data_IF_465184393791
#
_entry.id   IF_465184393791
#
_cell.length_a   1.000
_cell.length_b   1.000
_cell.length_c   1.000
_cell.angle_alpha   90.00
_cell.angle_beta   90.00
_cell.angle_gamma   90.00
#
_symmetry.space_group_name_H-M   'P 1'
#
loop_
_entity.id
_entity.type
_entity.pdbx_description
1 polymer ?
#
# COMPACT_ATOMS: atom_id res chain seq x y z
N UNK A 1 -18.60 25.54 9.65
CA UNK A 1 -17.68 24.76 8.99
C UNK A 1 -17.31 23.89 9.77
N UNK A 2 -16.15 25.10 11.24
CA UNK A 2 -15.28 24.42 11.94
C UNK A 2 -16.04 23.80 13.10
N UNK A 3 -17.48 23.51 12.80
CA UNK A 3 -18.24 23.40 14.49
C UNK A 3 -18.16 21.43 14.23
N UNK A 4 -17.94 20.93 13.42
CA UNK A 4 -17.59 19.53 13.05
C UNK A 4 -16.26 19.31 13.85
N UNK A 5 -15.09 19.77 13.51
CA UNK A 5 -13.46 19.92 13.78
C UNK A 5 -14.02 19.83 15.40
N UNK A 6 -14.48 20.85 16.03
CA UNK A 6 -14.91 20.90 17.63
C UNK A 6 -15.14 20.25 18.30
N UNK A 7 -16.67 19.69 17.55
CA UNK A 7 -17.19 18.64 18.28
C UNK A 7 -16.46 17.35 18.01
N UNK A 8 -15.17 16.78 17.02
CA UNK A 8 -14.50 15.79 17.08
C UNK A 8 -13.77 15.75 18.32
N UNK A 9 -13.11 16.50 18.41
CA UNK A 9 -12.04 17.57 19.61
C UNK A 9 -12.72 17.42 20.63
N UNK A 10 -14.07 17.63 21.41
CA UNK A 10 -15.02 17.39 21.81
C UNK A 10 -15.06 15.95 22.34
N UNK A 11 -15.80 15.46 21.59
CA UNK A 11 -16.49 13.78 21.62
C UNK A 11 -14.81 13.12 21.76
N UNK A 12 -13.51 13.39 21.39
CA UNK A 12 -12.34 12.47 21.54
C UNK A 12 -11.79 12.96 22.80
N UNK A 13 -11.97 14.12 23.50
CA UNK A 13 -11.08 14.27 24.73
C UNK A 13 -12.14 13.93 25.61
N UNK A 14 -13.17 13.72 25.34
CA UNK A 14 -14.50 13.10 26.71
C UNK A 14 -13.86 12.10 26.77
N UNK A 15 -14.32 11.39 25.29
CA UNK A 15 -14.18 9.76 25.56
C UNK A 15 -12.06 8.99 26.35
N UNK A 16 -11.32 9.93 25.99
CA UNK A 16 -10.10 9.52 26.39
C UNK A 16 -10.28 9.85 28.04
N UNK A 17 -10.68 10.81 28.70
CA UNK A 17 -11.14 11.06 30.04
C UNK A 17 -12.14 10.07 30.87
N UNK A 18 -12.78 10.37 29.81
CA UNK A 18 -14.01 8.95 30.44
C UNK A 18 -14.27 7.51 30.32
N UNK A 19 -13.16 7.14 29.48
CA UNK A 19 -13.00 5.88 28.93
C UNK A 19 -11.78 5.21 29.19
N UNK A 20 -11.26 5.16 30.23
CA UNK A 20 -9.87 4.60 30.76
C UNK A 20 -9.85 3.14 29.79
N UNK A 21 -10.14 2.46 29.24
CA UNK A 21 -9.90 1.56 28.57
C UNK A 21 -9.57 1.75 27.24
N UNK A 22 -10.17 2.81 26.79
CA UNK A 22 -9.49 3.61 25.19
C UNK A 22 -8.21 3.91 25.40
N UNK A 23 -6.93 3.36 24.72
CA UNK A 23 -5.88 3.86 25.18
C UNK A 23 -5.43 3.95 23.71
N UNK A 24 -6.09 4.16 22.52
CA UNK A 24 -5.56 4.19 20.89
C UNK A 24 -7.01 4.86 20.19
N UNK A 25 -6.38 5.80 19.63
CA UNK A 25 -7.09 7.41 18.68
C UNK A 25 -6.91 7.33 17.08
N UNK A 26 -7.64 6.64 16.48
CA UNK A 26 -7.57 6.72 15.24
C UNK A 26 -7.79 8.40 14.69
N UNK A 27 -7.21 8.91 13.93
CA UNK A 27 -7.92 10.19 13.57
C UNK A 27 -7.21 10.30 12.00
N UNK A 28 -8.57 10.43 11.40
CA UNK A 28 -8.84 10.47 9.68
C UNK A 28 -8.87 11.73 9.70
N UNK A 29 -7.50 12.59 9.36
CA UNK A 29 -7.72 13.98 8.86
C UNK A 29 -6.38 14.33 8.49
N UNK A 30 -6.37 15.05 7.28
CA UNK A 30 -4.93 15.68 6.93
C UNK A 30 -4.79 17.23 7.69
N UNK A 31 -5.90 17.92 8.44
CA UNK A 31 -5.91 19.17 8.76
C UNK A 31 -5.11 19.30 10.03
N UNK A 32 -3.74 20.23 10.03
CA UNK A 32 -3.25 20.86 10.98
C UNK A 32 -4.07 21.31 12.32
N UNK A 33 -5.13 21.47 12.15
CA UNK A 33 -5.69 22.26 13.04
C UNK A 33 -5.73 21.31 14.73
N UNK A 34 -6.06 20.14 14.14
CA UNK A 34 -5.61 18.71 14.94
C UNK A 34 -4.59 18.93 15.78
N UNK A 35 -3.48 19.16 15.74
CA UNK A 35 -2.40 18.97 16.46
C UNK A 35 -2.36 19.45 18.02
N UNK A 36 -3.67 20.37 18.06
CA UNK A 36 -3.31 20.23 20.02
C UNK A 36 -4.51 19.40 20.23
N UNK A 37 -5.10 18.50 19.60
CA UNK A 37 -6.05 17.21 20.24
C UNK A 37 -5.07 16.04 20.32
N UNK A 38 -4.01 16.11 19.33
CA UNK A 38 -3.28 14.90 19.73
C UNK A 38 -2.33 14.95 20.51
N UNK A 39 -1.39 16.22 20.28
CA UNK A 39 -1.02 16.51 21.89
C UNK A 39 -1.09 16.27 23.19
N UNK A 40 -2.92 16.63 23.19
CA UNK A 40 -3.15 16.39 24.29
C UNK A 40 -3.48 14.85 24.68
N UNK A 41 -4.15 14.14 23.89
CA UNK A 41 -4.18 12.68 23.79
C UNK A 41 -2.66 12.12 24.42
N UNK A 42 -1.87 12.79 23.76
CA UNK A 42 -0.68 12.15 23.90
C UNK A 42 -0.11 12.56 25.14
N UNK A 43 -0.23 13.56 25.85
CA UNK A 43 0.05 13.55 27.42
C UNK A 43 -1.21 13.15 28.32
N UNK A 44 -1.79 12.54 27.75
CA UNK A 44 -3.08 11.43 28.54
C UNK A 44 -2.21 10.11 28.35
N UNK A 45 -0.80 9.40 27.84
CA UNK A 45 -1.08 8.62 27.59
C UNK A 45 -1.59 7.84 26.53
N UNK A 46 -1.81 8.49 25.66
CA UNK A 46 -2.91 7.99 25.01
C UNK A 46 -1.99 7.54 23.44
N UNK A 47 -1.88 6.33 22.35
CA UNK A 47 -1.28 5.66 21.38
C UNK A 47 -2.23 6.70 20.05
N UNK A 48 -1.91 8.10 19.82
CA UNK A 48 -2.39 8.29 18.22
C UNK A 48 -2.05 8.40 16.76
N UNK A 49 -2.99 7.10 16.28
CA UNK A 49 -2.82 6.79 14.84
C UNK A 49 -3.48 8.11 13.86
N UNK A 50 -2.50 8.96 13.48
CA UNK A 50 -2.99 9.97 12.22
C UNK A 50 -3.33 8.88 10.92
N UNK A 51 -4.57 9.07 10.07
CA UNK A 51 -5.02 9.09 8.82
C UNK A 51 -4.83 10.15 8.18
N UNK A 52 -4.16 10.12 6.79
CA UNK A 52 -4.51 11.66 5.90
C UNK A 52 -4.12 11.35 4.61
N UNK A 53 -4.29 12.19 3.39
CA UNK A 53 -3.54 12.12 1.89
C UNK A 53 -2.45 12.67 2.29
N UNK A 54 -1.55 12.07 1.29
CA UNK A 54 0.11 13.06 1.35
C UNK A 54 0.06 13.88 0.47
N UNK A 55 -0.34 14.67 0.01
CA UNK A 55 -0.57 15.92 -0.77
C UNK A 55 -1.20 16.97 0.28
N UNK A 56 -2.04 16.43 1.17
CA UNK A 56 -2.75 17.49 2.11
C UNK A 56 -2.66 17.20 3.45
N UNK A 57 -1.54 16.26 3.91
CA UNK A 57 -1.08 16.24 5.30
C UNK A 57 -0.36 16.96 5.43
N UNK A 58 -0.30 18.15 6.66
CA UNK A 58 0.60 18.60 7.01
C UNK A 58 1.66 17.89 7.90
N UNK A 59 3.02 18.56 7.92
CA UNK A 59 4.17 17.60 8.40
C UNK A 59 4.09 17.99 9.86
N UNK A 60 3.25 19.28 10.54
CA UNK A 60 3.36 19.27 11.89
C UNK A 60 2.08 17.92 12.18
N UNK A 61 1.26 17.81 11.84
CA UNK A 61 0.74 16.84 11.94
C UNK A 61 1.03 15.39 12.00
N UNK A 62 1.66 14.74 10.86
CA UNK A 62 2.25 14.06 10.82
C UNK A 62 3.36 13.76 12.38
N UNK A 63 3.99 14.67 12.57
CA UNK A 63 4.95 14.61 13.43
C UNK A 63 4.43 14.35 14.83
N UNK A 64 3.20 14.59 15.22
CA UNK A 64 3.07 15.15 16.38
C UNK A 64 2.18 13.60 16.58
N UNK A 65 1.73 12.76 15.67
CA UNK A 65 0.86 11.52 15.50
C UNK A 65 2.12 10.27 15.82
N UNK A 66 1.28 9.58 16.82
CA UNK A 66 2.85 8.37 17.35
C UNK A 66 3.07 7.32 16.24
N UNK A 67 1.80 6.97 15.40
CA UNK A 67 1.54 6.71 14.10
C UNK A 67 1.12 7.85 12.97
N UNK A 68 1.40 7.43 11.28
CA UNK A 68 0.51 7.99 10.60
C UNK A 68 0.86 7.26 9.35
N UNK A 69 -0.70 6.75 9.10
CA UNK A 69 -0.69 5.76 7.60
C UNK A 69 -1.32 6.63 6.84
N UNK A 70 -0.94 6.71 5.66
CA UNK A 70 -1.24 7.72 4.03
C UNK A 70 -2.44 7.03 3.42
N UNK A 71 -3.67 7.19 3.11
CA UNK A 71 -4.53 6.99 2.48
C UNK A 71 -3.96 6.45 1.41
N UNK A 72 -3.36 6.87 0.28
CA UNK A 72 -2.42 6.24 -0.83
C UNK A 72 -1.90 5.05 -0.56
N UNK A 73 -1.28 4.61 0.55
CA UNK A 73 -0.64 3.25 0.82
C UNK A 73 -1.56 2.34 1.12
N UNK A 74 -2.37 2.75 2.17
CA UNK A 74 -3.73 2.18 2.39
C UNK A 74 -4.33 1.21 1.34
N UNK A 75 -4.76 1.75 0.42
CA UNK A 75 -5.28 1.91 -0.81
C UNK A 75 -4.52 1.23 -2.14
N UNK A 76 -3.07 1.09 -2.03
CA UNK A 76 -2.62 0.07 -2.87
C UNK A 76 -2.01 -0.95 -1.72
N UNK A 77 -2.05 -1.19 -0.16
CA UNK A 77 -1.96 -2.56 0.62
C UNK A 77 -3.58 -3.58 0.47
N UNK A 78 -4.67 -2.54 0.34
CA UNK A 78 -5.91 -2.70 0.38
C UNK A 78 -5.88 -4.12 -1.32
N UNK A 79 -5.63 -2.92 -2.19
CA UNK A 79 -5.70 -3.64 -3.91
C UNK A 79 -4.81 -4.93 -4.01
N UNK A 80 -3.27 -4.83 -3.20
CA UNK A 80 -2.61 -5.85 -3.13
C UNK A 80 -3.26 -7.00 -2.91
N UNK A 81 -4.03 -6.75 -1.47
CA UNK A 81 -4.70 -7.94 -0.42
C UNK A 81 -5.71 -8.73 -1.65
N UNK A 82 -6.72 -7.73 -1.84
CA UNK A 82 -7.67 -8.14 -2.67
C UNK A 82 -7.48 -8.59 -4.40
N UNK A 83 -6.79 -8.33 -5.14
CA UNK A 83 -6.33 -8.98 -5.71
C UNK A 83 -5.54 -10.15 -6.15
N UNK A 84 -4.94 -10.72 -4.48
CA UNK A 84 -4.53 -12.17 -4.63
C UNK A 84 -5.16 -12.46 -3.04
N UNK A 85 -6.70 -12.38 -3.44
CA UNK A 85 -7.75 -13.00 -2.90
C UNK A 85 -8.35 -13.88 -3.48
N UNK A 86 -8.55 -15.42 -2.29
CA UNK A 86 -8.99 -16.49 -3.37
C UNK A 86 -7.99 -17.44 -3.92
N UNK A 87 -6.72 -17.03 -4.28
CA UNK A 87 -6.00 -17.38 -4.68
C UNK A 87 -4.52 -18.52 -4.19
N UNK A 88 -4.12 -19.73 -4.21
CA UNK A 88 -3.40 -20.78 -3.46
C UNK A 88 -2.58 -19.50 -2.98
N UNK A 89 -2.41 -20.06 -1.46
CA UNK A 89 -1.36 -18.88 -0.68
C UNK A 89 -0.15 -19.25 -1.56
N UNK A 90 0.62 -20.37 -2.07
CA UNK A 90 2.01 -20.19 -3.32
C UNK A 90 1.83 -19.18 -4.09
N UNK A 91 0.69 -19.09 -4.89
CA UNK A 91 0.45 -17.80 -5.55
C UNK A 91 0.06 -16.26 -5.65
N UNK A 92 -0.58 -16.50 -4.45
CA UNK A 92 -0.29 -15.32 -3.97
C UNK A 92 0.94 -14.47 -3.78
N UNK A 93 1.75 -14.83 -3.05
CA UNK A 93 3.18 -14.95 -2.62
C UNK A 93 3.93 -14.57 -3.92
N UNK A 94 3.88 -15.13 -4.71
CA UNK A 94 4.71 -15.30 -6.11
C UNK A 94 4.43 -14.12 -6.86
N UNK A 95 3.20 -13.51 -6.43
CA UNK A 95 2.20 -12.01 -7.41
C UNK A 95 2.62 -10.98 -6.75
N UNK A 96 2.87 -11.25 -5.02
CA UNK A 96 3.32 -10.58 -3.98
C UNK A 96 4.69 -9.94 -4.35
N UNK A 97 5.89 -10.72 -4.68
CA UNK A 97 6.99 -10.88 -5.08
C UNK A 97 7.12 -9.78 -6.34
N UNK A 98 6.18 -10.33 -7.14
CA UNK A 98 6.17 -9.30 -8.44
C UNK A 98 5.38 -8.09 -8.25
N UNK A 99 4.74 -7.61 -7.73
CA UNK A 99 3.91 -6.46 -7.44
C UNK A 99 5.46 -5.83 -6.67
N UNK A 100 6.02 -5.87 -5.67
CA UNK A 100 7.23 -5.33 -5.23
C UNK A 100 8.19 -4.95 -6.20
N UNK A 101 8.39 -5.74 -7.29
CA UNK A 101 10.25 -5.98 -7.92
C UNK A 101 9.06 -5.46 -8.70
N UNK A 102 8.06 -4.92 -9.58
CA UNK A 102 8.01 -4.19 -10.41
C UNK A 102 7.44 -2.51 -10.07
N UNK A 103 6.72 -2.49 -8.16
CA UNK A 103 6.67 -0.77 -7.78
C UNK A 103 8.28 -0.47 -7.43
N UNK A 104 9.11 -1.49 -7.00
CA UNK A 104 10.72 -0.98 -6.87
C UNK A 104 11.56 -0.49 -8.43
N UNK A 105 10.84 -1.23 -9.49
CA UNK A 105 11.57 -0.65 -10.83
C UNK A 105 11.20 1.06 -10.96
N UNK A 106 9.40 1.04 -10.72
CA UNK A 106 8.92 2.17 -11.14
C UNK A 106 9.67 3.63 -10.62
N UNK A 107 10.13 3.09 -8.89
CA UNK A 107 10.90 3.95 -8.09
C UNK A 107 11.96 4.44 -8.65
N UNK A 108 12.55 3.75 -9.33
CA UNK A 108 14.27 3.66 -10.50
C UNK A 108 13.30 5.30 -11.62
N UNK A 109 12.63 5.16 -11.99
CA UNK A 109 11.79 5.75 -13.03
C UNK A 109 12.32 5.21 -14.70
N UNK A 110 12.15 3.75 -14.32
CA UNK A 110 12.47 3.05 -15.58
C UNK A 110 11.11 3.31 -16.58
N UNK A 111 10.98 3.72 -17.88
CA UNK A 111 9.88 4.22 -19.04
C UNK A 111 9.71 2.21 -19.22
N UNK A 112 10.24 1.72 -19.47
CA UNK A 112 9.54 0.13 -20.07
C UNK A 112 10.81 -0.72 -18.67
N UNK A 113 9.58 -1.30 -18.39
CA UNK A 113 9.78 -2.72 -17.90
C UNK A 113 9.44 -4.02 -18.10
N UNK A 114 11.21 -4.49 -18.85
CA UNK A 114 11.01 -5.95 -19.40
C UNK A 114 10.57 -6.77 -18.59
N UNK A 115 10.36 -8.02 -18.94
CA UNK A 115 9.86 -9.26 -18.22
C UNK A 115 11.18 -10.05 -17.28
N UNK A 116 12.37 -9.77 -18.07
CA UNK A 116 13.97 -10.29 -17.65
C UNK A 116 14.08 -9.25 -16.81
N UNK A 117 14.09 -7.92 -16.53
CA UNK A 117 14.27 -6.99 -15.73
C UNK A 117 13.67 -7.31 -14.49
N UNK A 118 12.03 -7.37 -14.67
CA UNK A 118 11.18 -7.34 -13.13
C UNK A 118 11.71 -8.97 -12.63
N UNK A 119 12.15 -9.85 -13.54
CA UNK A 119 12.82 -11.06 -13.03
C UNK A 119 14.20 -11.03 -12.05
N UNK A 120 15.27 -10.63 -12.68
CA UNK A 120 16.24 -9.78 -11.86
C UNK A 120 15.71 -9.30 -10.72
N UNK A 121 14.94 -8.16 -11.04
CA UNK A 121 14.86 -7.37 -9.40
C UNK A 121 14.16 -8.46 -8.44
N UNK A 122 13.03 -9.08 -8.61
CA UNK A 122 12.30 -10.61 -8.10
C UNK A 122 13.29 -11.08 -7.14
N UNK A 123 14.79 -11.93 -7.93
CA UNK A 123 15.75 -12.49 -7.43
C UNK A 123 16.80 -11.50 -6.86
N UNK A 124 16.85 -10.42 -7.04
CA UNK A 124 17.99 -9.52 -5.83
C UNK A 124 16.75 -9.33 -4.61
N UNK A 125 16.12 -9.34 -4.59
CA UNK A 125 15.30 -8.88 -3.03
C UNK A 125 15.06 -10.47 -2.71
N UNK A 126 14.91 -11.46 -3.52
CA UNK A 126 14.68 -12.93 -2.80
C UNK A 126 15.67 -13.75 -3.68
N UNK A 127 16.98 -14.11 -3.14
CA UNK A 127 17.25 -14.78 -3.97
C UNK A 127 16.90 -16.57 -4.05
N UNK A 128 16.43 -16.51 -3.42
CA UNK A 128 15.61 -18.25 -3.36
C UNK A 128 14.33 -18.08 -4.61
N UNK A 129 14.01 -16.97 -4.90
CA UNK A 129 12.62 -17.25 -6.03
C UNK A 129 13.09 -18.51 -6.78
N UNK A 130 12.14 -19.40 -7.30
CA UNK A 130 11.79 -19.93 -8.31
C UNK A 130 10.21 -20.07 -8.64
N UNK A 131 10.09 -20.13 -9.97
CA UNK A 131 8.64 -20.07 -10.62
C UNK A 131 8.54 -21.46 -10.42
N UNK A 132 9.22 -22.59 -10.19
CA UNK A 132 8.15 -23.82 -10.59
C UNK A 132 8.25 -24.31 -9.00
N UNK A 133 8.68 -23.50 -7.90
CA UNK A 133 8.30 -23.84 -6.52
C UNK A 133 6.76 -23.08 -6.13
N UNK A 134 6.27 -21.90 -7.08
CA UNK A 134 5.03 -21.34 -7.35
C UNK A 134 4.41 -21.72 -8.74
N UNK A 135 4.41 -23.44 -8.78
CA UNK A 135 3.89 -23.84 -9.69
C UNK A 135 3.98 -23.57 -11.43
N UNK A 136 4.96 -22.83 -11.86
CA UNK A 136 4.41 -22.05 -12.62
C UNK A 136 6.05 -22.54 -13.78
N UNK A 137 5.90 -22.93 -14.62
CA UNK A 137 7.19 -23.94 -15.62
C UNK A 137 7.65 -22.73 -15.99
N UNK A 138 7.22 -21.77 -16.57
CA UNK A 138 8.35 -20.23 -16.81
C UNK A 138 8.06 -19.35 -16.19
N UNK A 139 8.63 -18.23 -16.11
CA UNK A 139 8.73 -16.84 -15.87
C UNK A 139 7.72 -15.77 -16.66
N UNK A 140 7.37 -16.30 -17.67
CA UNK A 140 6.72 -15.74 -18.69
C UNK A 140 5.22 -16.21 -18.25
N UNK A 141 5.02 -17.82 -17.70
CA UNK A 141 3.76 -18.18 -17.47
C UNK A 141 2.83 -17.59 -16.51
N UNK A 142 3.72 -16.88 -15.34
CA UNK A 142 3.50 -16.35 -14.14
C UNK A 142 3.38 -15.09 -14.60
N UNK A 143 3.84 -14.62 -15.61
CA UNK A 143 3.21 -13.33 -16.35
C UNK A 143 2.07 -13.29 -16.93
N UNK A 144 1.66 -14.35 -17.80
CA UNK A 144 0.60 -14.61 -18.41
C UNK A 144 -0.55 -14.60 -17.43
N UNK A 145 -0.25 -15.82 -16.79
CA UNK A 145 -0.79 -15.84 -15.34
C UNK A 145 -1.65 -14.66 -14.62
N UNK A 146 -0.61 -13.72 -14.50
CA UNK A 146 -0.46 -12.07 -13.67
C UNK A 146 -1.93 -11.37 -14.41
N UNK A 147 -1.48 -11.16 -15.23
CA UNK A 147 -1.95 -10.57 -16.51
C UNK A 147 -3.72 -10.79 -16.28
N UNK A 148 -4.03 -12.42 -16.35
CA UNK A 148 -5.42 -12.63 -16.52
C UNK A 148 -6.02 -12.52 -15.04
N UNK A 149 -5.37 -12.66 -13.83
CA UNK A 149 -5.80 -11.73 -12.61
C UNK A 149 -5.94 -10.26 -12.94
N UNK A 150 -5.33 -9.67 -13.81
CA UNK A 150 -5.55 -8.22 -14.31
C UNK A 150 -5.16 -7.31 -12.82
N UNK A 151 -3.30 -8.01 -12.71
CA UNK A 151 -2.56 -7.36 -11.86
C UNK A 151 -1.43 -6.59 -12.27
N UNK A 152 -1.04 -7.09 -13.52
CA UNK A 152 -0.53 -6.33 -14.70
C UNK A 152 -0.83 -6.41 -16.06
N UNK A 153 -0.68 -5.14 -17.02
CA UNK A 153 -0.65 -5.74 -18.48
C UNK A 153 0.98 -5.54 -18.92
N UNK A 154 0.67 -6.71 -20.00
CA UNK A 154 1.98 -7.20 -20.79
C UNK A 154 1.12 -7.04 -22.24
N UNK A 155 2.34 -6.64 -22.57
CA UNK A 155 2.47 -6.28 -24.36
C UNK A 155 3.41 -7.05 -24.69
N UNK A 156 3.45 -8.04 -25.77
CA UNK A 156 4.41 -8.97 -26.18
C UNK A 156 5.18 -8.02 -27.21
N UNK A 157 6.41 -7.84 -27.29
CA UNK A 157 7.07 -6.86 -28.21
C UNK A 157 7.17 -8.30 -29.24
N UNK A 158 6.69 -7.55 -30.90
CA UNK A 158 6.84 -7.83 -31.95
C UNK A 158 8.46 -8.46 -32.53
N UNK A 159 9.32 -7.98 -32.23
CA UNK A 159 10.67 -7.95 -33.07
C UNK A 159 11.77 -9.73 -32.00
N UNK A 160 11.29 -9.36 -30.55
CA UNK A 160 11.90 -10.44 -29.57
C UNK A 160 11.72 -11.16 -29.11
N UNK A 161 9.77 -11.30 -28.76
CA UNK A 161 8.97 -11.96 -28.33
C UNK A 161 9.28 -12.04 -26.82
N UNK A 162 9.73 -10.69 -26.31
CA UNK A 162 9.68 -10.86 -24.90
C UNK A 162 8.85 -10.23 -24.48
N UNK A 163 8.20 -10.33 -23.07
CA UNK A 163 6.86 -9.28 -22.74
C UNK A 163 7.40 -8.16 -21.95
N UNK A 164 7.03 -7.21 -22.22
CA UNK A 164 6.89 -5.50 -21.64
C UNK A 164 5.57 -5.47 -20.55
N UNK A 165 6.11 -5.17 -19.34
CA UNK A 165 4.64 -5.04 -17.83
C UNK A 165 4.96 -3.50 -18.59
N UNK A 166 3.72 -3.02 -19.04
CA UNK A 166 2.91 -1.49 -19.50
C UNK A 166 2.83 -0.82 -17.71
N UNK A 167 2.27 -1.67 -17.57
CA UNK A 167 0.82 -1.41 -16.33
C UNK A 167 1.00 -2.28 -15.23
N UNK A 168 0.70 -1.98 -13.82
CA UNK A 168 0.10 -2.44 -12.75
C UNK A 168 -1.61 -1.87 -13.15
N UNK A 169 -2.05 -3.26 -13.05
CA UNK A 169 -3.49 -2.71 -13.34
C UNK A 169 -4.27 -2.26 -11.98
N UNK A 170 -4.46 -0.92 -12.09
CA UNK A 170 -4.40 -1.04 -10.69
C UNK A 170 -6.73 -1.41 -10.64
N UNK A 171 -6.55 -2.70 -9.82
CA UNK A 171 -7.63 -3.21 -9.61
C UNK A 171 -9.15 -2.39 -9.87
N UNK A 172 -9.81 -2.65 -10.91
CA UNK A 172 -10.80 -2.02 -10.56
C UNK A 172 -12.17 -2.39 -10.14
N UNK A 173 -12.36 -1.74 -9.14
CA UNK A 173 -13.54 -2.22 -8.50
C UNK A 173 -14.83 -2.64 -9.67
N UNK A 174 -15.64 -3.72 -9.30
CA UNK A 174 -16.74 -4.33 -9.92
C UNK A 174 -17.65 -4.11 -9.19
#
# INVERSE_FOLDING_TARGET
KNSADIRMVVDALDLAYSKGHVDTFALVSGDSDFSPLVSKLRENDRYVIGLGVKSSSSELLVGNCDEFIFYEDLIRESKKTTALRGLPEKKAEAFAQLIEAIQALQRENKDTLWGSMVKQTMIRKNPAFNESYYGYSTFSKLLEEAAKQRIVTLEKDAKSGTYIITSLEEGRPV
#
